data_IF_874159139564
#
_entry.id   IF_874159139564
#
_cell.length_a   1.000
_cell.length_b   1.000
_cell.length_c   1.000
_cell.angle_alpha   90.00
_cell.angle_beta   90.00
_cell.angle_gamma   90.00
#
_symmetry.space_group_name_H-M   'P 1'
#
loop_
_entity.id
_entity.type
_entity.pdbx_description
1 polymer ?
#
# COMPACT_ATOMS: atom_id res chain seq x y z
N UNK A 1 45.53 -1.45 -20.37
CA UNK A 1 44.92 -1.16 -18.72
C UNK A 1 44.01 -0.47 -19.00
N UNK A 2 42.80 -1.08 -18.45
CA UNK A 2 41.31 -0.71 -18.31
C UNK A 2 41.50 -0.63 -17.03
N UNK A 3 41.32 0.45 -16.18
CA UNK A 3 40.62 1.01 -15.28
C UNK A 3 39.30 1.43 -15.82
N UNK A 4 38.19 0.15 -15.42
CA UNK A 4 36.98 0.57 -15.65
C UNK A 4 36.62 1.46 -14.33
N UNK A 5 36.19 2.49 -14.85
CA UNK A 5 35.56 3.26 -13.60
C UNK A 5 34.69 2.86 -12.84
N UNK A 6 35.17 2.33 -11.78
CA UNK A 6 34.43 2.20 -10.10
C UNK A 6 33.35 3.36 -10.17
N UNK A 7 32.13 3.06 -11.04
CA UNK A 7 30.91 3.58 -10.89
C UNK A 7 31.27 4.20 -9.38
N UNK A 8 31.22 5.63 -8.76
CA UNK A 8 31.34 6.02 -7.04
C UNK A 8 29.43 5.44 -7.05
N UNK A 9 29.49 4.67 -6.37
CA UNK A 9 28.04 3.53 -6.10
C UNK A 9 27.27 4.73 -5.30
N UNK A 10 27.73 5.60 -4.35
CA UNK A 10 27.18 6.74 -3.55
C UNK A 10 26.97 8.02 -4.87
N UNK A 11 27.32 8.24 -5.43
CA UNK A 11 27.16 9.35 -6.47
C UNK A 11 26.09 8.52 -7.56
N UNK A 12 26.38 7.49 -7.83
CA UNK A 12 24.36 6.80 -8.62
C UNK A 12 23.62 6.77 -7.47
N UNK A 13 23.35 7.07 -6.36
CA UNK A 13 22.62 6.64 -5.28
C UNK A 13 22.05 7.90 -5.06
N UNK A 14 23.26 8.85 -4.65
CA UNK A 14 22.56 10.26 -4.93
C UNK A 14 21.46 11.19 -5.90
N UNK A 15 21.43 10.25 -7.00
CA UNK A 15 20.68 10.90 -8.13
C UNK A 15 19.04 11.21 -7.94
N UNK A 16 18.45 12.36 -8.97
CA UNK A 16 17.39 12.44 -8.11
C UNK A 16 16.08 11.23 -8.84
N UNK A 17 16.77 10.12 -9.95
CA UNK A 17 15.78 8.87 -9.78
C UNK A 17 15.84 8.43 -9.12
N UNK A 18 16.60 7.93 -8.03
CA UNK A 18 16.31 7.49 -6.87
C UNK A 18 15.41 8.47 -5.71
N UNK A 19 14.21 8.06 -6.00
CA UNK A 19 13.35 9.07 -5.27
C UNK A 19 13.52 9.04 -3.95
N UNK A 20 13.39 9.70 -2.99
CA UNK A 20 13.21 9.90 -1.59
C UNK A 20 11.49 9.21 -1.13
N UNK A 21 11.58 8.37 -0.62
CA UNK A 21 10.35 7.28 -0.36
C UNK A 21 9.80 7.59 1.21
N UNK A 22 9.99 8.70 1.50
CA UNK A 22 9.11 9.61 3.02
C UNK A 22 8.32 10.34 1.75
N UNK A 23 8.24 10.76 0.61
CA UNK A 23 7.85 11.54 0.21
C UNK A 23 7.26 10.93 -1.15
N UNK A 24 7.92 10.26 -1.77
CA UNK A 24 7.92 9.53 -3.04
C UNK A 24 7.35 8.28 -3.15
N UNK A 25 6.18 7.41 -2.57
CA UNK A 25 6.04 6.19 -2.77
C UNK A 25 5.24 5.68 -4.08
N UNK A 26 5.30 4.32 -4.08
CA UNK A 26 4.70 3.58 -5.62
C UNK A 26 2.88 3.82 -4.89
N UNK A 27 2.33 4.17 -6.05
CA UNK A 27 1.16 3.72 -6.28
C UNK A 27 0.14 3.01 -7.37
N UNK A 28 -0.40 2.55 -6.78
CA UNK A 28 -1.96 1.81 -7.90
C UNK A 28 -2.93 1.72 -7.65
N UNK A 29 -3.83 1.69 -9.00
CA UNK A 29 -5.53 1.69 -8.86
C UNK A 29 -5.92 0.67 -9.47
N UNK A 30 -6.62 0.02 -8.08
CA UNK A 30 -7.95 -1.12 -8.40
C UNK A 30 -8.99 -1.26 -8.63
N UNK A 31 -9.56 -1.55 -9.36
CA UNK A 31 -11.18 -2.13 -9.79
C UNK A 31 -11.29 -3.02 -8.70
N UNK A 32 -12.87 -2.61 -7.98
CA UNK A 32 -13.27 -3.40 -7.02
C UNK A 32 -14.41 -4.02 -8.06
N UNK A 33 -14.74 -5.32 -8.54
CA UNK A 33 -15.48 -5.73 -9.69
C UNK A 33 -17.14 -5.55 -8.77
N UNK A 34 -16.97 -6.52 -7.62
CA UNK A 34 -18.79 -6.67 -6.97
C UNK A 34 -19.45 -4.94 -7.19
N UNK A 35 -18.23 -4.30 -6.44
CA UNK A 35 -18.65 -3.00 -6.44
C UNK A 35 -19.35 -2.31 -7.61
N UNK A 36 -18.34 -2.09 -8.33
CA UNK A 36 -18.50 -2.08 -10.21
C UNK A 36 -19.80 -2.07 -10.76
N UNK A 37 -19.91 -3.56 -10.61
CA UNK A 37 -20.99 -4.19 -10.86
C UNK A 37 -22.30 -3.62 -10.14
N UNK A 38 -22.72 -3.32 -9.11
CA UNK A 38 -23.82 -3.28 -8.33
C UNK A 38 -23.33 -1.83 -8.32
N UNK A 39 -23.08 -0.80 -8.41
CA UNK A 39 -23.27 0.72 -9.11
C UNK A 39 -23.15 1.17 -10.46
N UNK A 40 -23.17 0.17 -11.08
CA UNK A 40 -23.35 0.29 -12.53
C UNK A 40 -21.90 1.30 -13.00
N UNK A 41 -21.33 1.50 -12.61
CA UNK A 41 -19.88 2.23 -12.66
C UNK A 41 -18.73 1.47 -12.17
N UNK A 42 -17.30 1.84 -13.44
CA UNK A 42 -16.05 1.33 -12.28
C UNK A 42 -15.74 1.88 -11.06
N UNK A 43 -16.04 1.25 -9.85
CA UNK A 43 -15.30 1.52 -8.64
C UNK A 43 -13.71 1.18 -8.54
N UNK A 44 -13.12 2.44 -8.60
CA UNK A 44 -11.52 2.04 -8.91
C UNK A 44 -11.26 2.79 -7.43
N UNK A 45 -10.65 1.91 -6.42
CA UNK A 45 -9.57 2.22 -5.61
C UNK A 45 -8.42 2.85 -6.05
N UNK A 46 -7.77 4.19 -5.51
CA UNK A 46 -6.40 4.56 -5.52
C UNK A 46 -5.38 4.41 -4.17
N UNK A 47 -4.68 3.48 -4.18
CA UNK A 47 -3.38 2.60 -3.40
C UNK A 47 -2.11 3.56 -3.41
N UNK A 48 -1.65 3.26 -2.15
CA UNK A 48 -0.29 4.12 -1.77
C UNK A 48 0.71 3.20 -1.07
N UNK A 49 1.61 2.90 -1.35
CA UNK A 49 2.80 2.77 -0.34
C UNK A 49 2.87 3.32 1.30
N UNK A 50 3.08 2.74 2.37
CA UNK A 50 3.80 2.87 3.64
C UNK A 50 4.76 3.18 3.67
N UNK A 51 5.27 4.20 4.10
CA UNK A 51 6.73 4.43 5.00
C UNK A 51 7.36 3.03 6.05
N UNK A 52 8.39 3.19 5.90
CA UNK A 52 8.80 1.73 6.56
C UNK A 52 7.90 1.91 8.58
N UNK A 53 7.66 3.27 8.86
CA UNK A 53 7.73 3.54 10.46
C UNK A 53 6.15 3.76 11.01
N UNK A 54 5.60 3.76 9.61
CA UNK A 54 4.07 3.42 9.71
C UNK A 54 3.79 1.64 9.50
N UNK A 55 4.67 1.36 9.00
CA UNK A 55 4.51 -0.24 8.84
C UNK A 55 4.88 -0.82 9.87
N UNK A 56 5.87 -0.70 10.30
CA UNK A 56 6.27 -0.77 12.21
C UNK A 56 5.17 -0.83 12.74
N UNK A 57 4.33 0.44 12.91
CA UNK A 57 3.55 0.67 14.18
C UNK A 57 2.09 -0.10 13.67
N UNK A 58 2.09 -0.13 12.94
CA UNK A 58 0.52 -1.70 12.52
C UNK A 58 1.17 -2.66 13.00
N UNK A 59 2.20 -3.24 12.24
CA UNK A 59 2.76 -4.54 13.33
C UNK A 59 3.13 -4.42 15.02
N UNK A 60 3.72 -3.66 15.41
CA UNK A 60 3.41 -3.93 16.67
C UNK A 60 2.34 -3.59 17.08
N UNK A 61 1.21 -2.80 16.63
CA UNK A 61 0.10 -2.85 17.30
C UNK A 61 -0.36 -4.41 17.57
N UNK A 62 -0.18 -4.96 16.65
CA UNK A 62 -0.34 -6.91 17.26
C UNK A 62 -1.71 -6.94 16.90
N UNK A 63 -2.79 -6.12 16.51
CA UNK A 63 -4.06 -5.96 16.89
C UNK A 63 -4.98 -7.22 15.96
N UNK A 64 -6.12 -7.86 16.23
CA UNK A 64 -6.95 -8.28 15.27
C UNK A 64 -7.45 -7.15 14.31
N UNK A 65 -7.15 -7.24 13.21
CA UNK A 65 -7.47 -6.07 11.68
C UNK A 65 -6.73 -5.92 10.72
N UNK A 66 -5.41 -6.12 11.06
CA UNK A 66 -4.18 -5.90 10.51
C UNK A 66 -4.50 -5.83 9.05
N UNK A 67 -4.93 -6.27 8.14
CA UNK A 67 -5.10 -5.85 6.82
C UNK A 67 -6.18 -4.69 6.75
N UNK A 68 -7.42 -4.82 7.37
CA UNK A 68 -7.91 -3.33 7.60
C UNK A 68 -7.25 -2.09 7.52
N UNK A 69 -6.41 -2.55 8.89
CA UNK A 69 -5.00 -1.18 8.85
C UNK A 69 -4.82 -0.71 8.03
N UNK A 70 -3.95 -1.70 7.30
CA UNK A 70 -3.17 -1.49 6.35
C UNK A 70 -3.93 -1.04 5.06
N UNK A 71 -5.12 -1.62 4.63
CA UNK A 71 -5.96 -1.07 4.00
C UNK A 71 -6.38 1.03 4.19
N UNK A 72 -6.74 0.71 5.40
CA UNK A 72 -6.89 2.34 5.63
C UNK A 72 -5.99 3.29 5.41
N UNK A 73 -4.63 2.58 6.13
CA UNK A 73 -3.76 3.43 5.80
C UNK A 73 -2.88 4.04 4.65
N UNK A 74 -3.17 2.65 3.78
CA UNK A 74 -2.49 2.72 1.67
C UNK A 74 -3.95 3.31 1.19
N UNK A 75 -5.17 3.62 1.57
CA UNK A 75 -6.13 3.95 0.46
C UNK A 75 -6.27 5.50 0.33
N UNK A 76 -6.11 6.09 -0.40
CA UNK A 76 -5.87 7.81 -0.58
C UNK A 76 -7.59 7.81 -1.47
N UNK A 77 -8.01 7.05 -2.33
CA UNK A 77 -9.29 6.77 -2.98
C UNK A 77 -9.66 6.05 -3.37
N UNK A 78 -11.24 5.66 -2.60
CA UNK A 78 -11.90 6.82 -1.61
C UNK A 78 -11.54 6.99 -0.20
N UNK A 79 -11.49 8.18 0.15
CA UNK A 79 -11.36 8.21 1.44
C UNK A 79 -12.31 6.80 2.67
N UNK A 80 -11.26 6.18 2.66
CA UNK A 80 -11.80 5.41 3.46
C UNK A 80 -12.62 5.53 5.17
N UNK A 81 -11.65 7.00 5.51
CA UNK A 81 -11.89 7.24 7.02
C UNK A 81 -13.43 8.45 7.17
N UNK A 82 -13.93 8.39 5.79
CA UNK A 82 -14.89 9.77 5.95
C UNK A 82 -15.52 9.71 6.86
N UNK A 83 -16.18 10.22 7.67
CA UNK A 83 -17.40 10.32 8.66
C UNK A 83 -18.73 9.38 7.95
N UNK A 84 -18.64 10.26 6.50
CA UNK A 84 -19.93 10.11 6.09
C UNK A 84 -20.46 8.43 5.50
N UNK A 85 -18.77 7.69 5.74
CA UNK A 85 -19.12 6.49 5.29
C UNK A 85 -19.31 5.69 6.45
N UNK A 86 -19.02 5.97 7.58
CA UNK A 86 -19.17 5.50 9.08
C UNK A 86 -20.88 5.58 9.04
N UNK A 87 -21.15 6.99 8.98
CA UNK A 87 -22.61 7.01 9.49
C UNK A 87 -23.45 6.21 8.41
N UNK A 88 -22.60 6.05 7.23
CA UNK A 88 -23.88 5.30 6.21
C UNK A 88 -24.11 4.10 6.67
N UNK A 89 -23.42 3.08 7.39
CA UNK A 89 -22.92 1.55 8.33
C UNK A 89 -23.43 1.55 9.64
N UNK A 90 -23.80 2.78 10.28
CA UNK A 90 -23.86 2.62 11.56
C UNK A 90 -22.65 2.43 12.47
N UNK A 91 -21.04 2.68 11.45
CA UNK A 91 -19.96 2.12 12.58
C UNK A 91 -19.41 3.01 13.28
N UNK A 92 -18.93 2.54 14.30
CA UNK A 92 -18.38 3.59 15.25
C UNK A 92 -16.69 3.71 14.98
N UNK A 93 -16.33 3.08 14.10
CA UNK A 93 -14.70 3.15 13.28
C UNK A 93 -14.52 3.09 12.37
N UNK A 94 -13.36 3.70 11.67
CA UNK A 94 -13.40 3.53 10.21
C UNK A 94 -12.69 1.63 9.94
N UNK A 95 -12.37 1.32 10.35
CA UNK A 95 -12.37 0.02 10.43
C UNK A 95 -13.31 -0.91 10.39
N UNK A 96 -14.58 -0.76 11.35
CA UNK A 96 -15.90 -1.45 10.92
C UNK A 96 -16.59 -0.94 9.81
N UNK A 97 -16.80 0.47 9.34
CA UNK A 97 -17.06 0.80 8.09
C UNK A 97 -16.56 -0.03 7.21
N UNK A 98 -15.25 -0.13 6.81
CA UNK A 98 -14.64 -0.73 6.20
C UNK A 98 -15.10 -2.50 5.57
N UNK A 99 -15.48 -3.33 7.04
CA UNK A 99 -15.83 -4.27 7.14
C UNK A 99 -17.61 -4.52 6.53
N UNK A 100 -18.03 -3.47 6.89
CA UNK A 100 -18.95 -3.51 6.21
C UNK A 100 -19.53 -3.04 4.77
N UNK A 101 -18.61 -2.46 4.45
CA UNK A 101 -18.62 -1.79 2.79
C UNK A 101 -17.76 -3.07 1.74
N UNK A 102 -17.03 -3.57 2.73
CA UNK A 102 -15.79 -4.53 1.37
C UNK A 102 -16.37 -6.15 1.97
N UNK A 103 -16.18 -7.04 1.24
CA UNK A 103 -16.12 -8.62 1.51
C UNK A 103 -14.62 -8.82 2.24
N UNK A 104 -14.82 -10.06 2.93
CA UNK A 104 -13.13 -10.57 3.61
C UNK A 104 -12.02 -10.72 2.54
N UNK A 105 -12.32 -11.56 1.43
CA UNK A 105 -11.36 -11.40 0.04
C UNK A 105 -11.00 -10.32 -0.22
N UNK A 106 -12.05 -9.02 -0.55
CA UNK A 106 -11.79 -7.89 -0.96
C UNK A 106 -10.77 -7.29 -0.25
N UNK A 107 -11.15 -7.17 1.12
CA UNK A 107 -10.46 -6.68 2.27
C UNK A 107 -8.75 -6.99 1.77
N UNK A 108 -8.46 -8.52 1.86
CA UNK A 108 -7.65 -9.52 2.04
C UNK A 108 -6.48 -9.00 0.47
N UNK A 109 -7.20 -8.59 -0.59
CA UNK A 109 -6.66 -8.37 -1.83
C UNK A 109 -6.24 -6.82 -1.91
N UNK A 110 -6.90 -5.99 -1.25
CA UNK A 110 -6.52 -4.39 -1.19
C UNK A 110 -5.33 -4.38 -0.13
N UNK A 111 -5.10 -5.31 0.87
CA UNK A 111 -4.32 -5.07 1.89
C UNK A 111 -3.04 -5.68 1.51
N UNK A 112 -2.86 -6.60 0.71
CA UNK A 112 -2.11 -7.63 -0.35
C UNK A 112 -1.25 -6.42 -1.49
N UNK A 113 -2.63 -5.22 -2.16
CA UNK A 113 -1.64 -4.49 -2.82
C UNK A 113 -0.90 -3.54 -2.34
N UNK A 114 -1.60 -2.86 -0.89
CA UNK A 114 -0.90 -2.12 -0.62
C UNK A 114 0.70 -2.84 -0.09
N UNK A 115 0.23 -4.14 0.52
CA UNK A 115 2.01 -4.44 0.88
C UNK A 115 3.12 -4.65 -0.10
N UNK A 116 2.32 -5.17 -1.30
CA UNK A 116 3.10 -5.29 -2.46
C UNK A 116 3.85 -3.62 -2.54
N UNK A 117 2.91 -2.90 -2.57
CA UNK A 117 3.87 -0.86 -3.30
C UNK A 117 4.79 -0.80 -1.76
N UNK A 118 4.36 -1.62 -0.72
CA UNK A 118 6.02 -1.04 0.28
C UNK A 118 7.09 -1.65 0.22
N UNK A 119 6.97 -3.52 -1.11
CA UNK A 119 7.87 -3.90 -0.93
C UNK A 119 8.25 -5.21 -0.56
N UNK A 120 6.80 -5.53 0.35
CA UNK A 120 6.08 -6.78 0.70
C UNK A 120 5.94 -8.22 -0.89
N UNK A 121 5.66 -9.35 0.21
CA UNK A 121 5.44 -10.35 -0.81
C UNK A 121 5.95 -10.46 -2.34
N UNK A 122 7.46 -9.98 -2.13
CA UNK A 122 8.22 -9.88 -3.58
C UNK A 122 9.08 -9.92 -3.29
N UNK A 123 10.25 -10.48 -4.62
CA UNK A 123 11.65 -10.53 -3.98
C UNK A 123 11.75 -9.06 -4.11
N UNK A 124 12.92 -8.52 -3.39
CA UNK A 124 13.15 -6.97 -3.59
C UNK A 124 15.00 -6.93 -3.92
N UNK A 125 15.45 -8.32 -3.41
CA UNK A 125 17.44 -8.14 -3.56
C UNK A 125 17.55 -9.39 -4.32
N UNK A 126 18.54 -9.37 -5.02
CA UNK A 126 19.59 -10.84 -5.92
C UNK A 126 20.89 -10.73 -5.32
N UNK A 127 20.77 -11.87 -5.31
CA UNK A 127 22.82 -12.30 -4.44
C UNK A 127 23.45 -12.07 -5.53
N UNK A 128 24.57 -11.16 -5.35
CA UNK A 128 25.84 -11.47 -6.61
C UNK A 128 26.61 -12.55 -6.09
N UNK A 129 26.66 -13.37 -6.47
CA UNK A 129 27.32 -14.57 -6.63
C UNK A 129 29.28 -14.18 -6.91
N UNK A 130 29.74 -13.94 -5.21
CA UNK A 130 31.61 -13.95 -5.14
C UNK A 130 32.07 -15.08 -6.67
N UNK A 131 32.73 -14.35 -7.72
CA UNK A 131 33.64 -14.91 -8.63
C UNK A 131 35.19 -16.03 -7.86
#
# INVERSE_FOLDING_TARGET
MSEEKKTDLLALLLRPEAPDVTHQLPTARYKVQRLSELLGQDVVFSLRGLPYGKVQRLRESGGDDMNVQILLAGCEEPDLRSPQLQEKYGAATPAEAVKALLLPGEIEDLSRAVEKLCGYRRMTIEEVKNA
#
